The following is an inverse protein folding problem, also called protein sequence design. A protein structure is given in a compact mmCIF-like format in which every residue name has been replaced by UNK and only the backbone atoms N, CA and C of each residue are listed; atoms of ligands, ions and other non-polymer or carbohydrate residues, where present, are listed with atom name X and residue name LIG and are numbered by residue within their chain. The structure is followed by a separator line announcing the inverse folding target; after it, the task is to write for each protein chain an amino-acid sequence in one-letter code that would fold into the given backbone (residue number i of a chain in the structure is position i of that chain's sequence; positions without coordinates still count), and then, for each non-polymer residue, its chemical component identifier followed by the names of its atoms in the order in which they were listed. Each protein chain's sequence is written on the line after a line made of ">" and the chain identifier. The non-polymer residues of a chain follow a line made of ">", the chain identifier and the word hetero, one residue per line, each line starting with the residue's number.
data_IF_198057328543
#
_entry.id   IF_198057328543
#
_cell.length_a   1.000
_cell.length_b   1.000
_cell.length_c   1.000
_cell.angle_alpha   90.00
_cell.angle_beta   90.00
_cell.angle_gamma   90.00
#
_symmetry.space_group_name_H-M   'P 1'
#
loop_
_entity.id
_entity.type
_entity.pdbx_description
1 polymer ?
#
# COMPACT_ATOMS: atom_id res chain seq x y z
N UNK A 1 -3.82 57.65 -23.70
CA UNK A 1 -2.61 57.18 -23.62
C UNK A 1 -1.97 56.60 -22.53
N UNK A 2 -2.24 55.50 -21.92
CA UNK A 2 -2.76 54.19 -22.28
C UNK A 2 -3.00 53.37 -21.13
N UNK A 3 -4.16 52.48 -20.66
CA UNK A 3 -4.35 51.61 -19.38
C UNK A 3 -4.03 50.46 -19.90
N UNK A 4 -3.06 49.19 -19.47
CA UNK A 4 -2.97 48.29 -19.55
C UNK A 4 -2.26 47.95 -18.24
N UNK A 5 -3.27 47.27 -17.20
CA UNK A 5 -3.62 46.11 -17.19
C UNK A 5 -2.50 44.88 -16.81
N UNK A 6 -1.94 44.70 -16.03
CA UNK A 6 -1.37 43.20 -16.16
C UNK A 6 -2.02 42.52 -15.32
N UNK A 7 -3.18 41.69 -16.03
CA UNK A 7 -3.78 40.47 -15.28
C UNK A 7 -2.73 39.55 -15.65
N UNK A 8 -2.51 38.98 -15.09
CA UNK A 8 -1.23 37.36 -14.94
C UNK A 8 -2.56 36.24 -14.32
N UNK A 9 -3.62 36.35 -15.26
CA UNK A 9 -4.73 34.76 -14.92
C UNK A 9 -3.21 33.62 -15.66
N UNK A 10 -2.79 32.97 -14.39
CA UNK A 10 -2.03 31.98 -14.96
C UNK A 10 -2.95 30.47 -14.33
N UNK A 11 -4.05 30.74 -14.28
CA UNK A 11 -4.69 29.04 -14.08
C UNK A 11 -4.27 28.57 -15.20
N UNK A 12 -3.23 27.79 -14.64
CA UNK A 12 -3.58 26.44 -15.28
C UNK A 12 -4.63 25.31 -15.34
N UNK A 13 -5.53 25.32 -15.77
CA UNK A 13 -6.40 24.19 -15.67
C UNK A 13 -5.59 23.14 -16.17
N UNK A 14 -5.40 22.43 -15.25
CA UNK A 14 -4.98 21.06 -15.47
C UNK A 14 -6.57 20.67 -15.99
N UNK A 15 -6.63 20.05 -17.47
CA UNK A 15 -7.65 19.40 -17.81
C UNK A 15 -7.00 18.09 -17.05
N UNK A 16 -7.91 17.35 -16.12
CA UNK A 16 -8.16 16.11 -16.04
C UNK A 16 -8.15 15.31 -16.84
N UNK A 17 -7.94 14.29 -17.40
CA UNK A 17 -8.54 12.95 -17.93
C UNK A 17 -10.18 13.06 -17.36
N UNK A 18 -11.03 13.09 -18.52
CA UNK A 18 -12.35 12.47 -18.28
C UNK A 18 -11.82 10.76 -17.72
N UNK A 19 -12.34 10.84 -15.95
CA UNK A 19 -12.62 9.81 -15.35
C UNK A 19 -13.92 8.88 -15.63
N UNK A 20 -13.96 7.58 -15.81
CA UNK A 20 -15.12 6.92 -15.84
C UNK A 20 -14.84 6.00 -15.73
N UNK A 21 -15.16 5.90 -14.37
CA UNK A 21 -15.74 4.11 -13.67
C UNK A 21 -16.39 4.38 -12.59
N UNK A 22 -17.47 4.77 -12.55
CA UNK A 22 -18.66 4.32 -10.84
C UNK A 22 -17.84 4.94 -9.35
N UNK A 23 -16.99 5.73 -9.10
CA UNK A 23 -17.12 6.42 -7.56
C UNK A 23 -17.24 7.70 -7.83
N UNK A 24 -17.86 7.96 -6.35
CA UNK A 24 -18.75 9.35 -6.20
C UNK A 24 -17.72 10.29 -5.95
N UNK A 25 -17.89 11.88 -6.24
CA UNK A 25 -17.17 13.08 -6.07
C UNK A 25 -17.64 13.50 -4.75
N UNK A 26 -16.70 13.28 -3.50
CA UNK A 26 -16.83 13.54 -2.06
C UNK A 26 -16.85 14.56 -1.44
N UNK A 27 -16.28 15.71 -2.39
CA UNK A 27 -15.75 17.04 -2.35
C UNK A 27 -16.38 17.89 -1.35
N UNK A 28 -17.99 17.86 -2.43
CA UNK A 28 -18.92 18.78 -0.90
C UNK A 28 -19.29 18.28 -0.05
N UNK A 29 -18.75 17.11 0.45
CA UNK A 29 -19.44 16.03 1.83
C UNK A 29 -18.18 16.38 2.54
N UNK A 30 -16.85 16.42 2.13
CA UNK A 30 -15.79 16.46 2.80
C UNK A 30 -15.60 17.79 3.91
N UNK A 31 -14.82 17.28 4.92
CA UNK A 31 -14.52 18.57 5.88
C UNK A 31 -13.21 17.96 6.96
N UNK A 32 -12.24 18.91 6.47
CA UNK A 32 -11.01 18.62 7.00
C UNK A 32 -11.02 18.81 8.58
N UNK A 33 -10.62 17.89 9.51
CA UNK A 33 -10.75 18.08 11.46
C UNK A 33 -9.46 18.85 11.72
N UNK A 34 -8.67 18.99 10.78
CA UNK A 34 -6.78 19.93 11.34
C UNK A 34 -6.66 20.79 10.17
N UNK A 35 -5.83 21.50 10.57
CA UNK A 35 -4.96 22.65 9.21
C UNK A 35 -3.77 21.97 8.91
N UNK A 36 -3.17 20.50 9.30
CA UNK A 36 -1.80 19.76 9.20
C UNK A 36 -2.66 18.33 8.72
N UNK A 37 -1.56 17.72 7.83
CA UNK A 37 -2.01 16.50 7.62
C UNK A 37 -1.49 15.73 9.15
N UNK A 38 -2.02 14.34 8.50
CA UNK A 38 -1.15 13.68 9.59
C UNK A 38 -0.54 12.67 9.91
N UNK A 39 -0.60 12.49 8.41
CA UNK A 39 0.61 11.52 8.21
C UNK A 39 1.77 12.40 6.98
N UNK A 40 2.74 12.48 6.84
CA UNK A 40 3.16 12.61 4.86
C UNK A 40 4.32 11.68 4.99
N UNK A 41 4.07 10.96 3.88
CA UNK A 41 4.90 9.81 2.88
C UNK A 41 5.56 10.16 1.99
N UNK A 42 6.44 9.11 1.21
CA UNK A 42 6.98 8.57 -0.01
C UNK A 42 5.91 9.40 -1.27
N UNK A 43 4.49 8.98 -0.98
CA UNK A 43 3.55 9.09 -2.11
C UNK A 43 2.46 10.26 -1.73
N UNK A 44 2.72 11.69 -0.65
CA UNK A 44 1.95 12.67 -0.64
C UNK A 44 1.24 12.53 0.83
N UNK A 45 0.56 13.29 0.91
CA UNK A 45 -0.28 13.21 2.34
C UNK A 45 -1.39 12.52 2.57
N UNK A 46 -1.78 12.39 3.84
CA UNK A 46 -2.68 11.44 4.80
C UNK A 46 -3.89 12.60 6.05
N UNK A 47 -4.93 13.02 5.29
CA UNK A 47 -5.77 13.88 6.40
C UNK A 47 -6.53 13.23 6.88
N UNK A 48 -6.66 13.78 8.09
CA UNK A 48 -7.94 13.00 9.01
C UNK A 48 -9.18 13.81 8.59
N UNK A 49 -10.32 13.86 8.09
CA UNK A 49 -11.54 14.43 7.80
C UNK A 49 -13.04 13.57 8.33
N UNK A 50 -13.72 14.18 8.24
CA UNK A 50 -15.20 14.35 8.06
C UNK A 50 -16.10 13.88 6.63
N UNK A 51 -16.57 13.06 6.76
CA UNK A 51 -17.70 12.51 5.60
C UNK A 51 -18.98 12.60 6.14
N UNK A 52 -19.80 13.86 5.87
CA UNK A 52 -21.31 13.58 5.99
C UNK A 52 -21.95 13.07 4.80
N UNK A 53 -22.37 11.58 5.68
CA UNK A 53 -23.61 10.87 5.08
C UNK A 53 -25.24 11.00 5.39
N UNK A 54 -25.66 10.44 4.27
CA UNK A 54 -27.31 10.21 4.92
C UNK A 54 -27.37 9.92 6.65
N UNK A 55 -26.57 8.89 6.90
CA UNK A 55 -26.71 8.40 7.92
C UNK A 55 -25.38 8.81 9.26
N UNK A 56 -25.23 9.85 9.12
CA UNK A 56 -24.61 11.24 9.92
C UNK A 56 -23.39 11.06 9.53
N UNK A 57 -21.79 12.24 10.29
CA UNK A 57 -20.82 12.45 9.66
C UNK A 57 -19.95 10.93 10.44
N UNK A 58 -19.29 10.45 9.32
CA UNK A 58 -18.18 9.43 9.79
C UNK A 58 -16.82 10.24 9.49
N UNK A 59 -15.72 9.19 10.24
CA UNK A 59 -14.17 9.83 9.53
C UNK A 59 -13.97 9.00 8.70
N UNK A 60 -13.10 9.72 7.81
CA UNK A 60 -12.39 9.29 7.04
C UNK A 60 -11.19 9.74 6.70
N UNK A 61 -9.77 9.28 5.33
CA UNK A 61 -8.92 8.98 5.60
C UNK A 61 -9.32 9.79 4.42
N UNK A 62 -8.15 10.81 4.07
CA UNK A 62 -7.97 11.44 2.37
C UNK A 62 -6.67 11.35 2.44
N UNK A 63 -6.17 10.51 1.45
CA UNK A 63 -4.99 10.42 0.40
C UNK A 63 -4.58 11.43 -0.41
N UNK A 64 -3.91 12.39 0.07
CA UNK A 64 -3.65 13.65 -1.18
C UNK A 64 -1.91 12.98 -2.16
N UNK A 65 -2.47 13.72 -2.83
CA UNK A 65 -0.91 13.02 -3.99
C UNK A 65 0.27 14.46 -4.27
N UNK A 66 1.44 14.00 -3.91
CA UNK A 66 2.05 15.62 -4.43
C UNK A 66 2.14 15.67 -6.16
N UNK A 67 2.42 16.74 -5.63
CA UNK A 67 2.80 17.26 -7.50
C UNK A 67 3.99 17.87 -7.48
N UNK A 68 4.54 17.45 -8.50
CA UNK A 68 6.09 17.84 -8.71
C UNK A 68 6.23 19.02 -9.47
N UNK A 69 6.71 20.16 -9.60
CA UNK A 69 6.98 21.26 -10.49
C UNK A 69 8.54 21.18 -11.16
N UNK A 70 8.42 21.23 -12.38
CA UNK A 70 9.38 21.60 -13.04
C UNK A 70 9.30 20.54 -14.55
N UNK A 71 10.25 20.88 -15.53
CA UNK A 71 10.24 19.88 -16.80
C UNK A 71 10.78 18.73 -16.36
N UNK A 72 11.49 18.32 -15.48
CA UNK A 72 12.34 16.79 -15.26
C UNK A 72 11.35 16.06 -14.25
N UNK A 73 10.26 16.50 -13.60
CA UNK A 73 9.47 16.00 -12.86
C UNK A 73 7.49 15.31 -13.46
N UNK A 74 7.79 16.20 -14.95
CA UNK A 74 6.59 14.82 -15.53
C UNK A 74 6.67 13.31 -15.63
N UNK A 75 7.84 12.68 -15.34
CA UNK A 75 7.23 10.99 -15.38
C UNK A 75 7.05 11.20 -14.15
N UNK A 76 7.01 11.86 -12.68
CA UNK A 76 7.09 11.89 -11.34
C UNK A 76 5.06 11.74 -11.61
N UNK A 77 4.92 13.18 -11.72
CA UNK A 77 3.68 13.51 -12.27
C UNK A 77 2.49 12.65 -12.92
N UNK A 78 3.12 11.85 -13.91
CA UNK A 78 2.54 10.29 -14.50
C UNK A 78 2.48 9.24 -14.08
N UNK A 79 3.22 9.11 -12.88
CA UNK A 79 3.25 7.95 -12.05
C UNK A 79 1.98 8.22 -10.87
N UNK A 80 2.26 9.32 -10.16
CA UNK A 80 1.19 9.89 -9.46
C UNK A 80 -0.09 9.45 -9.97
N UNK A 81 -0.44 10.52 -11.59
CA UNK A 81 -1.78 10.31 -11.85
C UNK A 81 -2.17 8.22 -12.16
N UNK A 82 -0.88 7.75 -12.37
CA UNK A 82 -1.51 6.12 -12.83
C UNK A 82 -1.82 5.55 -12.06
N UNK A 83 -1.04 5.95 -10.59
CA UNK A 83 -1.20 5.33 -9.10
C UNK A 83 -2.83 5.87 -9.23
N UNK A 84 -3.33 6.58 -8.39
CA UNK A 84 -4.76 7.45 -8.64
C UNK A 84 -5.62 6.88 -9.26
N UNK A 85 -5.75 6.57 -10.68
CA UNK A 85 -6.04 6.18 -11.52
C UNK A 85 -6.21 4.17 -11.12
N UNK A 86 -5.00 3.91 -10.95
CA UNK A 86 -5.62 1.97 -10.55
C UNK A 86 -6.41 2.05 -9.19
N UNK A 87 -5.78 2.43 -7.64
CA UNK A 87 -5.96 2.43 -6.69
C UNK A 87 -7.51 3.05 -6.66
N UNK A 88 -8.03 4.33 -7.39
CA UNK A 88 -9.36 4.75 -7.74
C UNK A 88 -10.36 2.96 -8.53
N UNK A 89 -10.06 2.80 -9.33
CA UNK A 89 -10.29 2.05 -10.55
C UNK A 89 -10.32 0.42 -9.69
N UNK A 90 -9.03 -0.31 -9.32
CA UNK A 90 -8.84 -1.53 -8.69
C UNK A 90 -10.27 -1.33 -7.56
N UNK A 91 -9.72 -0.45 -6.90
CA UNK A 91 -10.79 -0.04 -5.16
C UNK A 91 -12.33 -0.09 -5.17
N UNK A 92 -12.86 0.60 -6.37
CA UNK A 92 -13.78 0.62 -6.52
C UNK A 92 -14.78 -0.51 -6.41
N UNK A 93 -14.31 -2.03 -7.20
CA UNK A 93 -15.12 -3.11 -7.08
C UNK A 93 -14.77 -3.96 -5.96
N UNK A 94 -14.31 -3.40 -5.48
CA UNK A 94 -13.43 -4.80 -4.16
C UNK A 94 -14.02 -4.63 -3.06
N UNK A 95 -14.85 -5.91 -2.03
CA UNK A 95 -15.91 -5.82 -1.52
C UNK A 95 -15.84 -7.32 -0.39
N UNK A 96 -15.06 -6.86 0.69
CA UNK A 96 -14.27 -7.40 2.00
C UNK A 96 -13.73 -6.88 2.92
N UNK A 97 -13.89 -7.76 4.11
CA UNK A 97 -14.04 -7.39 5.08
C UNK A 97 -11.99 -6.76 5.60
N UNK A 98 -11.86 -7.70 5.07
CA UNK A 98 -10.15 -7.75 5.43
C UNK A 98 -9.45 -7.10 3.58
N UNK A 99 -10.18 -6.19 3.33
CA UNK A 99 -9.58 -5.28 2.21
C UNK A 99 -9.99 -3.71 2.85
N UNK A 100 -9.46 -2.47 2.14
CA UNK A 100 -9.43 -1.16 2.88
C UNK A 100 -10.86 -0.96 1.70
N UNK A 101 -11.72 -0.78 1.97
CA UNK A 101 -12.79 0.18 1.22
C UNK A 101 -12.28 1.52 0.79
N UNK A 102 -12.42 1.64 -0.67
CA UNK A 102 -12.54 2.74 -1.91
C UNK A 102 -13.95 3.35 -1.52
N UNK A 103 -14.04 4.61 -0.77
CA UNK A 103 -15.64 5.28 -0.68
C UNK A 103 -15.19 6.47 -2.21
N UNK A 104 -14.39 6.94 -2.39
CA UNK A 104 -14.60 7.95 -3.60
C UNK A 104 -13.25 8.42 -3.70
N UNK A 105 -13.31 9.83 -4.42
CA UNK A 105 -12.10 11.23 -4.27
C UNK A 105 -12.75 12.04 -3.91
N UNK A 106 -11.82 13.18 -3.58
CA UNK A 106 -12.22 14.53 -3.24
C UNK A 106 -11.68 15.48 -4.03
N UNK A 107 -11.58 16.64 -3.87
CA UNK A 107 -10.40 17.57 -4.87
C UNK A 107 -9.99 18.31 -3.86
N UNK A 108 -9.75 19.64 -3.71
CA UNK A 108 -9.15 20.72 -2.23
C UNK A 108 -8.17 20.41 -1.52
N UNK A 109 -7.03 18.93 -1.76
CA UNK A 109 -6.28 18.77 -1.16
C UNK A 109 -4.85 18.93 -1.64
N UNK A 110 -5.13 19.21 -2.75
CA UNK A 110 -4.20 19.80 -3.79
C UNK A 110 -4.28 19.64 -5.59
N UNK A 111 -3.23 19.48 -6.28
CA UNK A 111 -4.18 19.90 -7.60
C UNK A 111 -4.28 18.66 -8.22
N UNK A 112 -4.07 17.42 -7.71
CA UNK A 112 -4.39 15.81 -7.97
C UNK A 112 -5.83 15.72 -7.17
N UNK A 113 -6.67 14.81 -7.67
CA UNK A 113 -7.71 14.36 -6.76
C UNK A 113 -7.02 13.24 -5.72
N UNK A 114 -7.66 13.22 -4.62
CA UNK A 114 -7.26 12.29 -3.39
C UNK A 114 -8.27 11.70 -3.30
N UNK A 115 -7.72 10.52 -2.54
CA UNK A 115 -8.56 9.37 -2.31
C UNK A 115 -8.98 9.25 -1.05
N UNK A 116 -10.72 8.92 -1.45
CA UNK A 116 -11.16 8.64 0.53
C UNK A 116 -11.40 7.48 0.61
N UNK A 117 -10.73 6.86 2.00
CA UNK A 117 -11.39 5.70 2.75
C UNK A 117 -11.91 6.03 4.10
N UNK A 118 -12.42 4.63 4.36
CA UNK A 118 -12.35 4.80 5.80
C UNK A 118 -11.21 5.10 6.81
N UNK A 119 -11.59 6.20 8.16
CA UNK A 119 -10.56 6.07 8.75
C UNK A 119 -10.55 4.98 9.68
N UNK A 120 -9.09 4.04 9.69
CA UNK A 120 -8.83 3.12 10.51
C UNK A 120 -8.17 3.50 12.09
N UNK A 121 -8.60 3.72 13.11
CA UNK A 121 -7.99 4.23 14.02
C UNK A 121 -6.46 3.86 14.92
N UNK A 122 -6.38 2.75 14.85
CA UNK A 122 -4.93 2.37 14.78
C UNK A 122 -4.09 2.34 14.19
N UNK A 123 -4.40 2.82 12.25
CA UNK A 123 -3.09 2.89 11.70
C UNK A 123 -2.86 2.14 11.13
N UNK A 124 -1.44 2.38 10.55
CA UNK A 124 -0.94 0.93 9.83
C UNK A 124 -0.06 0.25 11.38
N UNK A 125 -0.10 -1.81 10.27
CA UNK A 125 1.01 -2.62 11.56
C UNK A 125 1.86 -2.25 11.92
N UNK A 126 2.78 -2.07 10.84
CA UNK A 126 4.61 -1.04 11.71
C UNK A 126 3.67 -0.09 13.12
N UNK A 127 2.84 0.57 13.05
CA UNK A 127 2.91 1.51 14.35
C UNK A 127 2.05 0.56 15.41
N UNK A 128 1.26 0.07 15.00
CA UNK A 128 0.44 -1.17 15.79
C UNK A 128 1.03 -2.08 16.81
N UNK A 129 2.33 -2.94 15.80
CA UNK A 129 3.04 -3.77 16.72
C UNK A 129 4.18 -3.12 17.66
N UNK A 130 4.41 -1.73 17.24
CA UNK A 130 5.43 -1.12 18.08
C UNK A 130 4.51 -0.73 19.76
N UNK A 131 3.52 -1.07 19.63
CA UNK A 131 2.61 -0.88 20.96
C UNK A 131 1.86 -1.50 21.59
N UNK A 132 1.36 -2.82 20.62
CA UNK A 132 0.49 -3.89 21.08
C UNK A 132 1.38 -5.13 20.30
N UNK A 133 1.18 -6.19 21.08
CA UNK A 133 2.05 -7.33 20.50
C UNK A 133 1.37 -8.27 19.34
N UNK A 134 2.13 -9.59 19.60
CA UNK A 134 1.69 -10.32 18.57
C UNK A 134 0.49 -10.69 18.34
N UNK A 135 -0.26 -10.73 17.24
CA UNK A 135 -1.62 -11.01 16.91
C UNK A 135 -1.82 -12.09 15.64
N UNK A 136 -1.57 -13.25 16.11
CA UNK A 136 -2.19 -13.93 15.06
C UNK A 136 -3.35 -14.08 14.04
N UNK A 137 -4.41 -13.09 14.97
CA UNK A 137 -6.06 -12.83 14.16
C UNK A 137 -5.68 -11.95 12.82
N UNK A 138 -4.62 -11.11 13.37
CA UNK A 138 -3.84 -10.37 12.03
C UNK A 138 -3.07 -11.18 10.46
N UNK A 139 -2.60 -12.22 11.30
CA UNK A 139 -2.18 -12.73 9.94
C UNK A 139 -2.99 -13.08 9.02
N UNK A 140 -4.18 -13.79 9.91
CA UNK A 140 -5.45 -15.01 9.03
C UNK A 140 -6.41 -13.32 8.16
N UNK A 141 -6.43 -12.38 8.82
CA UNK A 141 -7.37 -11.31 8.06
C UNK A 141 -6.53 -10.96 7.10
N UNK A 142 -5.21 -10.57 6.71
CA UNK A 142 -4.51 -10.74 5.93
C UNK A 142 -4.57 -11.55 5.12
N UNK A 143 -4.68 -13.02 5.31
CA UNK A 143 -3.99 -13.79 4.09
C UNK A 143 -5.15 -14.04 3.83
N UNK A 144 -6.96 -13.82 4.26
CA UNK A 144 -8.17 -13.59 3.97
C UNK A 144 -8.27 -12.43 3.10
N UNK A 145 -7.85 -11.49 3.32
CA UNK A 145 -7.98 -10.20 2.09
C UNK A 145 -6.84 -10.73 1.14
N UNK A 146 -5.95 -11.50 1.20
CA UNK A 146 -4.96 -11.95 0.28
C UNK A 146 -5.53 -13.11 -0.91
N UNK A 147 -6.30 -13.28 -0.17
CA UNK A 147 -7.04 -14.85 -1.34
C UNK A 147 -7.91 -13.97 -2.11
N UNK A 148 -8.65 -13.27 -0.80
CA UNK A 148 -9.93 -12.60 -2.16
C UNK A 148 -9.25 -11.69 -2.81
N UNK A 149 -7.91 -10.66 -3.30
CA UNK A 149 -7.19 -10.38 -4.25
C UNK A 149 -6.92 -11.07 -5.42
N UNK A 150 -6.36 -12.36 -4.68
CA UNK A 150 -5.55 -13.37 -5.95
C UNK A 150 -7.25 -14.15 -5.94
N UNK A 151 -7.97 -14.48 -5.90
CA UNK A 151 -8.95 -15.05 -6.89
C UNK A 151 -9.71 -13.96 -7.55
N UNK A 152 -9.55 -12.71 -6.93
CA UNK A 152 -10.40 -11.94 -8.41
C UNK A 152 -9.19 -11.75 -9.31
N UNK A 153 -8.17 -12.31 -9.68
CA UNK A 153 -6.70 -12.00 -10.11
C UNK A 153 -6.40 -10.79 -9.93
N UNK A 154 -6.15 -10.26 -8.82
CA UNK A 154 -5.53 -8.65 -8.41
C UNK A 154 -4.35 -9.45 -7.68
N UNK A 155 -2.79 -8.90 -8.40
CA UNK A 155 -2.12 -8.99 -7.43
C UNK A 155 -1.96 -7.35 -6.54
N UNK A 156 -1.57 -7.55 -5.76
CA UNK A 156 -1.23 -6.60 -4.90
C UNK A 156 0.05 -5.66 -5.07
N UNK A 157 1.24 -6.14 -5.08
CA UNK A 157 2.44 -6.17 -5.42
C UNK A 157 3.49 -5.15 -4.79
N UNK A 158 2.67 -4.91 -3.57
CA UNK A 158 3.31 -3.67 -2.14
C UNK A 158 3.14 -4.18 -0.96
N UNK A 159 2.82 -5.66 -1.10
CA UNK A 159 2.52 -6.13 0.67
C UNK A 159 3.52 -5.43 1.42
N UNK A 160 2.77 -4.59 2.60
CA UNK A 160 4.19 -4.35 3.48
C UNK A 160 3.34 -3.94 4.53
N UNK A 161 3.91 -4.21 5.85
CA UNK A 161 3.13 -3.74 7.47
C UNK A 161 2.76 -2.12 7.12
N UNK A 162 3.21 -1.64 6.38
CA UNK A 162 2.33 0.12 6.06
C UNK A 162 1.67 0.08 5.60
N UNK A 163 1.12 -0.91 4.52
CA UNK A 163 0.08 -1.08 3.58
C UNK A 163 -0.94 -2.12 4.21
N UNK A 164 -0.76 -2.55 5.49
CA UNK A 164 -2.22 -3.34 6.92
C UNK A 164 -2.47 -2.44 7.24
N UNK A 165 -3.90 -1.95 7.73
CA UNK A 165 -4.29 -0.86 8.69
C UNK A 165 -5.05 -2.16 9.26
N UNK A 166 -4.83 -1.61 11.04
CA UNK A 166 -5.55 -2.37 12.08
C UNK A 166 -6.73 -1.36 12.57
N UNK A 167 -8.12 -1.85 12.62
CA UNK A 167 -8.90 -1.64 13.12
C UNK A 167 -8.82 -1.19 14.82
N UNK A 168 -9.83 -0.62 15.45
CA UNK A 168 -10.12 -0.75 17.08
C UNK A 168 -10.48 -1.64 17.87
N UNK A 169 -11.23 -2.90 16.97
CA UNK A 169 -11.51 -4.14 17.00
C UNK A 169 -10.36 -5.36 16.99
N UNK A 170 -8.76 -4.39 16.73
CA UNK A 170 -7.66 -5.66 16.27
C UNK A 170 -7.91 -6.55 14.60
N UNK A 171 -9.28 -6.24 13.95
CA UNK A 171 -9.34 -6.47 12.40
C UNK A 171 -8.25 -6.07 11.89
N UNK A 172 -7.60 -6.45 10.90
CA UNK A 172 -7.24 -6.24 9.91
C UNK A 172 -6.95 -5.58 8.62
N UNK A 173 -6.75 -5.03 7.67
CA UNK A 173 -7.59 -4.70 6.27
C UNK A 173 -6.06 -4.19 5.71
N UNK A 174 -6.05 -4.65 4.39
CA UNK A 174 -4.86 -4.15 3.04
C UNK A 174 -5.83 -3.31 2.61
N UNK A 175 -4.47 -2.58 2.35
CA UNK A 175 -4.34 -0.84 1.71
C UNK A 175 -3.55 -0.60 1.02
N UNK A 176 -3.69 0.46 -0.14
CA UNK A 176 -2.53 1.14 -1.04
C UNK A 176 -2.61 -0.41 -2.49
N UNK A 177 -3.37 -0.26 -2.98
CA UNK A 177 -3.81 -0.74 -4.35
C UNK A 177 -2.76 0.41 -5.26
N UNK A 178 -2.11 1.18 -4.86
CA UNK A 178 -1.54 2.34 -6.21
C UNK A 178 -0.76 1.32 -6.97
N UNK A 179 0.35 0.10 -6.71
CA UNK A 179 0.19 -1.02 -7.46
C UNK A 179 -0.19 -2.01 -7.84
N UNK A 180 -1.29 -2.21 -7.71
CA UNK A 180 -2.09 -3.35 -8.03
C UNK A 180 -1.65 -3.19 -9.72
N UNK A 181 -2.05 -4.52 -10.33
CA UNK A 181 -1.78 -4.46 -11.77
C UNK A 181 -2.97 -5.37 -12.42
N UNK A 182 -3.59 -4.83 -12.79
CA UNK A 182 -4.96 -5.66 -13.97
C UNK A 182 -4.72 -5.50 -15.03
N UNK A 183 -3.99 -4.38 -15.98
CA UNK A 183 -3.44 -4.37 -17.02
C UNK A 183 -2.25 -3.28 -17.22
N UNK A 184 -0.86 -3.93 -17.90
CA UNK A 184 0.42 -3.33 -18.97
C UNK A 184 0.61 -2.46 -17.37
N UNK A 185 2.50 -1.73 -18.11
CA UNK A 185 3.76 -2.18 -18.12
C UNK A 185 4.50 -1.82 -16.96
N UNK A 186 5.68 -2.53 -16.82
CA UNK A 186 6.84 -1.93 -16.25
C UNK A 186 6.84 -1.21 -15.26
N UNK A 187 7.17 -1.79 -13.70
CA UNK A 187 8.06 -0.67 -12.59
C UNK A 187 9.08 -0.07 -12.61
N UNK A 188 9.28 1.13 -12.78
CA UNK A 188 10.92 1.89 -12.72
C UNK A 188 11.61 1.42 -11.13
N UNK A 189 13.16 1.55 -11.64
CA UNK A 189 13.47 0.80 -10.27
C UNK A 189 14.01 1.69 -9.48
N UNK A 190 13.31 3.30 -9.57
CA UNK A 190 13.11 4.45 -8.34
C UNK A 190 12.16 4.08 -7.85
N UNK A 191 10.74 3.71 -8.38
CA UNK A 191 9.66 3.59 -7.44
C UNK A 191 9.67 2.11 -6.70
N UNK A 192 11.10 1.25 -6.94
CA UNK A 192 11.66 -0.15 -5.90
C UNK A 192 12.22 0.36 -4.59
N UNK A 193 12.99 1.73 -4.73
CA UNK A 193 13.68 2.14 -3.78
C UNK A 193 13.15 2.73 -2.28
N UNK A 194 11.64 2.83 -2.43
CA UNK A 194 11.27 3.87 -1.24
C UNK A 194 10.43 3.13 -0.35
N UNK A 195 11.39 2.40 0.56
CA UNK A 195 10.86 2.18 1.79
C UNK A 195 10.08 0.13 1.85
N UNK A 196 10.19 -0.22 0.77
CA UNK A 196 9.89 -1.52 0.61
C UNK A 196 10.32 -2.79 0.16
N UNK A 197 12.09 -2.69 -0.11
CA UNK A 197 12.71 -3.61 -0.68
C UNK A 197 12.81 -4.12 0.49
N UNK A 198 12.46 -4.66 1.69
CA UNK A 198 12.56 -5.50 2.86
C UNK A 198 11.72 -6.84 2.62
N UNK A 199 10.53 -6.16 1.47
CA UNK A 199 9.36 -7.14 1.51
C UNK A 199 9.31 -7.66 0.69
N UNK A 200 10.14 -7.19 -0.43
CA UNK A 200 10.34 -7.33 -2.51
C UNK A 200 10.57 -8.96 -2.24
N UNK A 201 9.74 -9.46 -3.17
CA UNK A 201 10.61 -11.24 -3.73
C UNK A 201 12.03 -10.33 -4.77
N UNK A 202 12.90 -11.64 -4.77
CA UNK A 202 13.87 -11.39 -4.89
C UNK A 202 13.82 -11.05 -7.17
N UNK A 203 13.34 -11.97 -7.61
CA UNK A 203 12.84 -11.50 -8.71
C UNK A 203 12.67 -10.42 -9.28
N UNK A 204 11.54 -9.33 -8.57
CA UNK A 204 11.76 -7.84 -8.78
C UNK A 204 12.65 -7.23 -8.61
N UNK A 205 13.46 -7.92 -7.96
CA UNK A 205 14.72 -6.87 -8.62
C UNK A 205 16.06 -7.06 -9.28
N UNK A 206 15.45 -8.11 -10.11
CA UNK A 206 16.42 -9.43 -10.99
C UNK A 206 15.96 -8.75 -12.55
N UNK A 207 16.43 -7.23 -12.89
CA UNK A 207 16.08 -6.70 -14.32
C UNK A 207 14.98 -5.35 -13.90
N UNK A 208 15.42 -4.45 -15.34
CA UNK A 208 14.61 -3.41 -15.42
C UNK A 208 13.00 -3.42 -15.52
N UNK A 209 12.69 -4.20 -16.18
CA UNK A 209 11.17 -4.89 -16.32
C UNK A 209 10.34 -6.06 -15.87
N UNK A 210 10.20 -6.44 -14.54
CA UNK A 210 9.56 -7.05 -13.75
C UNK A 210 8.69 -6.29 -13.21
N UNK A 211 7.55 -7.73 -13.46
CA UNK A 211 6.07 -7.09 -12.88
C UNK A 211 5.86 -8.06 -11.88
N UNK A 212 5.15 -7.43 -10.60
CA UNK A 212 4.65 -8.52 -9.65
C UNK A 212 3.45 -9.72 -9.77
N UNK A 213 3.63 -10.46 -9.12
CA UNK A 213 2.71 -11.71 -9.56
C UNK A 213 2.31 -11.75 -8.21
N UNK A 214 1.06 -13.17 -8.38
CA UNK A 214 0.22 -13.74 -6.90
C UNK A 214 1.59 -14.09 -6.00
N UNK A 215 2.81 -14.69 -6.23
CA UNK A 215 3.91 -15.36 -6.27
C UNK A 215 4.69 -14.77 -5.37
N UNK A 216 5.31 -13.39 -6.00
CA UNK A 216 6.08 -12.37 -5.35
C UNK A 216 4.87 -11.62 -4.08
N UNK A 217 3.37 -11.67 -3.82
CA UNK A 217 2.53 -11.04 -2.73
C UNK A 217 2.58 -11.88 -1.58
N UNK A 218 3.07 -13.68 -2.00
CA UNK A 218 2.93 -14.71 -1.02
C UNK A 218 4.56 -14.36 -0.23
N UNK A 219 5.62 -13.47 -0.75
CA UNK A 219 6.81 -14.04 -0.26
C UNK A 219 7.03 -12.54 0.05
N UNK A 220 5.86 -11.41 -0.18
CA UNK A 220 5.69 -10.41 1.03
C UNK A 220 5.24 -10.60 1.90
N UNK A 221 3.81 -11.47 1.89
CA UNK A 221 3.21 -12.02 2.78
C UNK A 221 4.13 -13.02 4.19
N UNK A 222 5.22 -13.78 3.73
CA UNK A 222 6.36 -14.21 4.65
C UNK A 222 7.02 -13.12 5.31
N UNK A 223 7.22 -11.99 4.52
CA UNK A 223 8.07 -10.87 5.24
C UNK A 223 6.85 -10.17 6.45
N UNK A 224 5.63 -10.02 6.48
CA UNK A 224 4.50 -9.27 7.17
C UNK A 224 4.64 -10.36 8.32
N UNK A 225 4.72 -11.57 8.17
CA UNK A 225 4.18 -12.90 8.95
C UNK A 225 5.66 -12.98 10.03
N UNK A 226 6.63 -12.91 9.22
CA UNK A 226 7.92 -12.66 10.33
C UNK A 226 7.46 -11.13 11.05
N UNK A 227 7.02 -9.85 10.86
CA UNK A 227 7.02 -9.15 11.17
C UNK A 227 5.97 -8.66 12.52
N UNK A 228 5.04 -9.41 12.17
CA UNK A 228 3.73 -9.65 13.18
C UNK A 228 4.49 -10.42 14.17
N UNK A 229 4.77 -11.55 13.76
CA UNK A 229 5.52 -13.02 15.07
C UNK A 229 6.53 -11.97 15.93
N UNK A 230 7.56 -11.36 14.85
CA UNK A 230 8.61 -10.65 15.63
C UNK A 230 8.65 -9.35 16.65
N UNK A 231 7.39 -8.68 15.86
CA UNK A 231 7.51 -7.30 16.16
C UNK A 231 8.69 -6.55 15.40
N UNK A 232 9.54 -7.20 14.49
CA UNK A 232 11.02 -6.57 13.80
C UNK A 232 10.77 -7.00 12.10
N UNK A 233 11.10 -6.14 11.42
CA UNK A 233 10.67 -5.99 10.07
C UNK A 233 11.76 -7.32 9.38
N UNK A 234 12.03 -7.39 8.41
CA UNK A 234 12.80 -8.65 7.51
C UNK A 234 13.99 -8.16 7.41
N UNK A 235 15.15 -8.25 7.92
CA UNK A 235 16.85 -7.65 7.71
C UNK A 235 17.11 -6.45 8.66
N UNK A 236 16.27 -6.46 9.85
CA UNK A 236 16.10 -5.38 10.68
C UNK A 236 17.59 -4.46 10.99
N UNK A 237 18.40 -5.38 11.27
CA UNK A 237 19.83 -5.16 11.94
C UNK A 237 20.53 -4.91 10.71
N UNK A 238 20.56 -4.76 9.43
CA UNK A 238 20.83 -3.92 8.28
C UNK A 238 20.10 -2.91 7.62
N UNK A 239 20.89 -2.12 7.07
CA UNK A 239 20.29 -0.68 6.56
C UNK A 239 19.93 -1.34 5.19
N UNK A 240 19.06 -0.16 3.95
CA UNK A 240 18.65 -1.18 3.27
C UNK A 240 19.40 -1.50 1.68
N UNK A 241 20.46 -1.27 1.49
CA UNK A 241 21.27 -1.15 0.35
C UNK A 241 21.97 -2.35 0.46
N UNK A 242 22.97 -2.91 1.58
CA UNK A 242 23.38 -4.71 1.18
C UNK A 242 21.91 -5.42 1.29
N UNK A 243 20.65 -5.20 1.56
CA UNK A 243 19.74 -6.39 1.65
C UNK A 243 19.21 -6.44 0.17
N UNK A 244 19.72 -5.70 -0.81
CA UNK A 244 19.86 -5.83 -2.37
C UNK A 244 20.56 -7.00 -2.35
N UNK A 245 22.40 -6.92 -2.39
CA UNK A 245 23.16 -8.02 -2.27
C UNK A 245 22.61 -9.38 -1.90
N UNK A 246 22.04 -9.66 -0.54
CA UNK A 246 21.72 -10.89 0.20
C UNK A 246 20.75 -11.47 -0.82
N UNK A 247 19.47 -10.67 -1.29
CA UNK A 247 18.52 -11.09 -1.96
C UNK A 247 19.44 -11.73 -3.19
N UNK A 248 20.19 -11.00 -3.96
CA UNK A 248 20.48 -11.35 -5.18
C UNK A 248 21.38 -13.10 -5.11
N UNK A 249 22.53 -13.02 -3.92
CA UNK A 249 22.71 -14.47 -3.36
C UNK A 249 22.07 -15.46 -2.97
N UNK A 250 20.24 -14.96 -2.76
CA UNK A 250 19.78 -16.10 -2.13
C UNK A 250 19.94 -16.08 -0.73
N UNK A 251 19.84 -15.51 -0.08
CA UNK A 251 20.50 -15.14 1.39
C UNK A 251 19.40 -14.82 1.75
N UNK A 252 18.30 -15.08 3.31
CA UNK A 252 17.38 -14.51 3.99
C UNK A 252 17.56 -14.22 5.39
N UNK A 253 16.74 -13.59 5.76
CA UNK A 253 17.06 -13.05 6.90
C UNK A 253 17.53 -14.36 8.16
N UNK A 254 18.66 -14.10 9.12
CA UNK A 254 19.75 -14.55 9.83
C UNK A 254 18.32 -15.57 10.62
N UNK A 255 18.05 -15.90 11.32
CA UNK A 255 16.87 -17.15 12.35
C UNK A 255 17.58 -16.42 13.72
N UNK A 256 19.01 -16.36 13.84
CA UNK A 256 19.44 -15.60 15.08
C UNK A 256 18.94 -14.15 15.50
N UNK A 257 18.59 -14.03 14.70
CA UNK A 257 18.02 -12.48 14.85
C UNK A 257 17.25 -12.21 15.08
N UNK A 258 16.18 -13.19 14.90
CA UNK A 258 14.72 -13.44 15.47
C UNK A 258 14.31 -14.81 16.46
N UNK A 259 14.87 -14.42 17.54
CA UNK A 259 14.80 -15.93 18.52
C UNK A 259 13.44 -15.75 19.01
N UNK A 260 12.22 -14.85 19.11
CA UNK A 260 10.92 -15.12 19.24
C UNK A 260 10.59 -15.62 18.17
N UNK A 261 10.59 -16.02 17.09
CA UNK A 261 10.08 -16.26 16.15
C UNK A 261 9.45 -18.40 16.43
N UNK A 262 9.28 -18.61 16.25
CA UNK A 262 9.29 -20.75 16.85
C UNK A 262 9.71 -21.03 15.69
N UNK A 263 10.09 -22.34 15.62
CA UNK A 263 10.78 -22.89 14.44
C UNK A 263 9.15 -23.55 13.52
N UNK A 264 8.33 -23.93 13.85
CA UNK A 264 7.22 -24.19 13.18
C UNK A 264 6.43 -23.15 12.53
N UNK A 265 6.82 -21.58 12.77
CA UNK A 265 6.43 -20.18 11.78
C UNK A 265 7.38 -20.25 11.09
N UNK A 266 9.29 -20.34 11.96
CA UNK A 266 9.89 -20.04 10.77
C UNK A 266 10.26 -20.95 9.67
N UNK A 267 10.04 -22.24 10.09
CA UNK A 267 10.21 -22.96 7.92
C UNK A 267 9.29 -22.77 7.75
N UNK A 268 7.51 -22.62 7.91
CA UNK A 268 6.62 -22.04 6.93
C UNK A 268 7.57 -20.65 6.13
N UNK A 269 7.54 -19.40 7.32
CA UNK A 269 7.77 -18.24 6.71
C UNK A 269 9.32 -18.46 5.63
N UNK A 270 10.44 -19.72 5.74
CA UNK A 270 11.30 -20.06 4.89
C UNK A 270 10.75 -20.89 3.73
N UNK A 271 9.74 -20.93 3.67
CA UNK A 271 9.26 -21.76 2.39
C UNK A 271 8.08 -20.73 1.37
N UNK A 272 7.95 -19.78 2.02
CA UNK A 272 6.78 -18.26 1.74
C UNK A 272 8.42 -17.06 0.32
N UNK A 273 9.33 -17.29 1.28
CA UNK A 273 10.94 -16.68 0.82
C UNK A 273 11.32 -17.76 0.26
N UNK A 274 11.26 -18.89 -0.70
CA UNK A 274 11.91 -19.55 -1.76
C UNK A 274 12.09 -18.77 -2.74
N UNK A 275 13.38 -19.17 -3.46
CA UNK A 275 14.10 -18.21 -4.40
C UNK A 275 13.08 -18.74 -5.92
N UNK A 276 12.89 -20.17 -5.92
CA UNK A 276 12.22 -20.36 -6.89
C UNK A 276 10.38 -19.64 -6.31
N UNK A 277 9.89 -18.67 -7.48
CA UNK A 277 8.23 -18.47 -7.24
C UNK A 277 7.01 -19.54 -7.05
N UNK A 278 7.37 -20.68 -7.85
CA UNK A 278 6.62 -21.55 -8.32
C UNK A 278 6.43 -23.14 -6.71
N UNK A 279 7.61 -22.59 -5.74
CA UNK A 279 7.77 -23.23 -4.83
C UNK A 279 6.92 -22.94 -3.25
N UNK A 280 6.69 -21.27 -3.83
CA UNK A 280 6.37 -20.41 -3.04
C UNK A 280 4.83 -21.39 -2.07
N UNK A 281 4.54 -21.24 -0.80
CA UNK A 281 3.10 -22.26 -0.64
C UNK A 281 2.03 -20.96 -1.56
N UNK A 282 0.57 -21.59 -1.70
CA UNK A 282 -0.16 -21.01 -2.16
C UNK A 282 -1.13 -20.39 -1.10
N UNK A 283 -1.98 -19.09 -0.96
CA UNK A 283 -2.64 -18.48 -0.15
C UNK A 283 -3.76 -19.40 0.71
N UNK A 284 -4.47 -20.50 0.18
CA UNK A 284 -5.12 -21.41 0.90
C UNK A 284 -4.00 -22.33 1.73
N UNK A 285 -2.70 -22.78 1.20
CA UNK A 285 -2.15 -22.99 2.35
C UNK A 285 -1.42 -22.28 3.23
N UNK A 286 -1.71 -20.94 3.02
CA UNK A 286 -0.78 -19.60 4.08
C UNK A 286 -2.42 -20.22 5.03
N UNK A 287 -3.80 -20.09 4.80
CA UNK A 287 -5.00 -19.76 5.79
C UNK A 287 -5.07 -20.95 6.87
N UNK A 288 -4.57 -22.31 5.98
CA UNK A 288 -4.85 -23.70 6.28
C UNK A 288 -3.59 -23.98 7.59
N UNK A 289 -2.39 -23.36 7.38
CA UNK A 289 -1.36 -23.07 8.66
C UNK A 289 -1.77 -22.48 9.60
N UNK A 290 -2.59 -21.16 9.47
CA UNK A 290 -2.72 -20.12 10.43
C UNK A 290 -4.23 -20.85 10.87
N UNK A 291 -4.52 -21.80 10.49
CA UNK A 291 -5.86 -22.69 11.01
C UNK A 291 -5.68 -23.04 12.25
N UNK A 292 -4.50 -24.11 12.41
CA UNK A 292 -4.18 -24.70 13.29
C UNK A 292 -4.09 -24.02 14.67
#
# INVERSE_FOLDING_TARGET
>A
MDVDQYSTDCSMEVNLPEWNAALDDLTPHITKTAEYPVARGGFGEVWKCIFRTNKGPVKVAVKAFQMYSGNDDLAANARNIKRIRRELGTGAGLRHPNILRVHGYSMGFGPLPAIVTPWVEQGNLSVFLAREGLSLTTLRDVASGLQYLHTNNIVHGDLTGNNVLVGSDGSACIADFGLSFVDAPYVSWTSRMKGNLRWMAPELLRGTEVRPTKRSDIYSFGCVMLQVITGNVPFYYLPEYPIILMKYNAEIPSRFQYPSCIDTYWDFIQECWSMDPMMRPSVERIIAFLSR
#
